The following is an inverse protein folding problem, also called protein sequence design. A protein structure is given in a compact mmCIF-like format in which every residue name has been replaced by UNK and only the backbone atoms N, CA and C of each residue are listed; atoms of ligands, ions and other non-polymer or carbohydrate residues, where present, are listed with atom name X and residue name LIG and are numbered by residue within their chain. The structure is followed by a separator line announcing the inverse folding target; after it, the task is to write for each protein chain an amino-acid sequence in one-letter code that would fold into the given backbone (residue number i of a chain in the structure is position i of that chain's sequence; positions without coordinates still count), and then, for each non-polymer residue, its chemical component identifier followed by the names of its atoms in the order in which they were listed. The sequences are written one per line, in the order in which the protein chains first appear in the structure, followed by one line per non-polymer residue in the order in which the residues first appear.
data_IF_999616959020
#
_entry.id   IF_999616959020
#
_cell.length_a   1.000
_cell.length_b   1.000
_cell.length_c   1.000
_cell.angle_alpha   90.00
_cell.angle_beta   90.00
_cell.angle_gamma   90.00
#
_symmetry.space_group_name_H-M   'P 1'
#
loop_
_entity.id
_entity.type
_entity.pdbx_description
1 polymer ?
#
# COMPACT_ATOMS: atom_id res chain seq x y z
N UNK A 1 -6.07 15.47 15.47
CA UNK A 1 -6.56 15.39 13.99
C UNK A 1 -5.59 15.17 13.33
N UNK A 2 -4.86 13.95 12.97
CA UNK A 2 -3.54 13.51 12.37
C UNK A 2 -4.23 13.17 11.04
N UNK A 3 -4.09 14.18 9.71
CA UNK A 3 -4.39 13.56 8.12
C UNK A 3 -2.78 13.48 7.63
N UNK A 4 -2.42 12.34 7.03
CA UNK A 4 -1.14 11.69 6.24
C UNK A 4 -2.15 11.81 4.79
N UNK A 5 -1.14 12.79 4.01
CA UNK A 5 -1.76 13.05 2.25
C UNK A 5 -0.01 12.60 1.67
N UNK A 6 -0.36 11.59 0.98
CA UNK A 6 0.73 11.30 -0.10
C UNK A 6 0.50 11.67 -2.01
N UNK A 7 1.01 12.49 -1.86
CA UNK A 7 0.58 13.13 -3.78
C UNK A 7 1.78 12.44 -4.88
N UNK A 8 1.74 11.50 -5.72
CA UNK A 8 2.84 11.40 -6.51
C UNK A 8 2.08 11.63 -8.03
N UNK A 9 3.14 12.12 -8.62
CA UNK A 9 2.63 12.07 -10.39
C UNK A 9 3.86 11.69 -10.93
N UNK A 10 3.84 11.11 -11.81
CA UNK A 10 5.19 10.28 -12.12
C UNK A 10 5.07 10.25 -13.72
N UNK A 11 5.90 11.23 -14.68
CA UNK A 11 5.73 11.10 -16.26
C UNK A 11 6.83 10.21 -16.45
N UNK A 12 6.05 8.85 -17.34
CA UNK A 12 7.09 8.58 -18.22
C UNK A 12 7.11 8.71 -19.78
N UNK A 13 8.28 9.48 -20.32
CA UNK A 13 8.27 10.15 -21.58
C UNK A 13 9.45 9.88 -22.58
N UNK A 14 10.37 8.78 -21.92
CA UNK A 14 11.52 8.21 -22.76
C UNK A 14 11.05 6.68 -22.95
N UNK A 15 10.91 6.19 -24.04
CA UNK A 15 10.92 4.65 -24.30
C UNK A 15 11.66 3.89 -23.72
N UNK A 16 11.13 2.67 -22.97
CA UNK A 16 11.52 1.97 -21.77
C UNK A 16 11.82 1.90 -20.83
N UNK A 17 11.61 3.56 -20.14
CA UNK A 17 11.63 4.09 -18.87
C UNK A 17 10.62 2.97 -18.15
N UNK A 18 11.12 2.58 -16.81
CA UNK A 18 11.02 1.95 -15.73
C UNK A 18 10.53 2.95 -14.86
N UNK A 19 9.36 2.52 -13.85
CA UNK A 19 8.97 2.59 -12.31
C UNK A 19 8.75 2.17 -11.96
N UNK A 20 9.32 2.00 -10.43
CA UNK A 20 9.13 1.30 -8.80
C UNK A 20 8.54 2.03 -7.98
N UNK A 21 7.77 1.80 -7.52
CA UNK A 21 7.22 2.55 -5.91
C UNK A 21 6.36 1.36 -4.96
N UNK A 22 6.76 1.55 -3.99
CA UNK A 22 6.61 0.65 -2.73
C UNK A 22 6.42 1.43 -1.42
N UNK A 23 4.74 1.07 -1.47
CA UNK A 23 4.48 2.32 -0.39
C UNK A 23 3.81 1.39 0.89
N UNK A 24 4.55 1.97 1.87
CA UNK A 24 4.23 1.20 3.55
C UNK A 24 3.44 2.54 4.14
N UNK A 25 2.01 1.99 4.80
CA UNK A 25 1.64 2.61 5.73
C UNK A 25 1.00 1.96 6.65
N UNK A 26 0.57 2.85 8.26
CA UNK A 26 0.44 2.35 9.27
C UNK A 26 -0.83 3.29 10.20
N UNK A 27 -2.05 3.18 9.78
CA UNK A 27 -3.38 3.79 10.51
C UNK A 27 -3.28 3.65 11.94
N UNK A 28 -3.56 3.99 12.57
CA UNK A 28 -4.10 3.80 14.12
C UNK A 28 -4.74 4.88 14.63
N UNK A 29 -5.58 5.01 15.77
CA UNK A 29 -6.55 6.00 16.09
C UNK A 29 -7.74 6.52 15.47
N UNK A 30 -7.94 7.44 15.13
CA UNK A 30 -8.80 8.15 13.97
C UNK A 30 -7.70 9.04 13.45
N UNK A 31 -6.51 8.12 13.20
CA UNK A 31 -5.74 8.75 12.27
C UNK A 31 -6.37 8.74 10.09
N UNK A 32 -6.15 9.69 9.53
CA UNK A 32 -6.47 9.53 7.87
C UNK A 32 -5.00 9.62 7.21
N UNK A 33 -5.41 8.08 6.49
CA UNK A 33 -4.19 8.29 5.55
C UNK A 33 -4.84 8.63 4.20
N UNK A 34 -4.12 9.22 3.26
CA UNK A 34 -4.79 9.73 2.13
C UNK A 34 -3.60 9.73 0.81
N UNK A 35 -3.46 8.47 -0.03
CA UNK A 35 -2.18 8.62 -0.90
C UNK A 35 -3.19 8.58 -2.28
N UNK A 36 -2.67 9.06 -3.03
CA UNK A 36 -2.78 9.50 -4.82
C UNK A 36 -1.39 9.47 -5.22
N UNK A 37 -1.53 8.73 -6.15
CA UNK A 37 -0.10 8.63 -6.97
C UNK A 37 -0.65 8.23 -8.57
N UNK A 38 -0.35 8.73 -9.41
CA UNK A 38 -0.45 9.27 -10.91
C UNK A 38 0.72 9.07 -11.52
N UNK A 39 0.97 7.43 -12.52
CA UNK A 39 1.32 6.59 -13.12
C UNK A 39 1.45 7.59 -14.99
N UNK A 40 2.19 8.27 -15.76
CA UNK A 40 1.69 8.81 -16.99
C UNK A 40 2.38 7.92 -17.87
N UNK A 41 2.23 7.33 -18.91
CA UNK A 41 3.01 6.66 -19.68
C UNK A 41 2.54 7.06 -21.21
N UNK A 42 3.72 7.79 -21.55
CA UNK A 42 4.18 8.41 -22.66
C UNK A 42 5.05 7.87 -23.99
N UNK A 43 6.16 7.53 -23.44
CA UNK A 43 7.33 6.50 -24.43
C UNK A 43 6.53 4.94 -24.22
N UNK A 44 7.21 4.29 -25.23
CA UNK A 44 6.80 3.20 -25.84
C UNK A 44 7.58 1.83 -24.84
N UNK A 45 6.77 1.07 -24.75
CA UNK A 45 7.78 -0.12 -23.99
C UNK A 45 7.86 0.63 -22.42
N UNK A 46 7.04 1.44 -21.93
CA UNK A 46 7.41 1.78 -20.43
C UNK A 46 6.94 1.02 -19.61
N UNK A 47 7.40 0.71 -18.08
CA UNK A 47 6.97 0.05 -17.37
C UNK A 47 6.81 0.75 -15.82
N UNK A 48 5.58 0.08 -15.16
CA UNK A 48 5.42 0.87 -13.85
C UNK A 48 5.13 -0.63 -13.00
N UNK A 49 5.42 -0.31 -11.62
CA UNK A 49 4.42 -1.09 -10.13
C UNK A 49 4.53 -0.20 -9.51
N UNK A 50 3.45 -0.17 -8.88
CA UNK A 50 2.83 0.29 -7.90
C UNK A 50 2.58 -0.86 -6.70
N UNK A 51 2.74 -0.86 -5.70
CA UNK A 51 2.68 -1.67 -4.67
C UNK A 51 2.67 -0.89 -3.34
N UNK A 52 1.54 -1.01 -3.01
CA UNK A 52 0.80 -0.28 -1.67
C UNK A 52 0.27 -1.65 -0.57
N UNK A 53 0.73 -1.64 0.61
CA UNK A 53 0.70 -2.13 1.81
C UNK A 53 1.02 -1.10 2.94
N UNK A 54 0.18 -2.32 3.87
CA UNK A 54 0.08 -1.86 4.93
C UNK A 54 -0.74 -2.11 6.44
N UNK A 55 -1.46 -1.50 7.23
CA UNK A 55 -1.92 -2.18 8.42
C UNK A 55 -2.89 -0.41 8.84
N UNK A 56 -4.38 -0.92 9.38
CA UNK A 56 -5.06 -0.12 9.88
C UNK A 56 -5.53 -0.80 11.02
N UNK A 57 -5.93 -0.16 12.16
CA UNK A 57 -5.70 -0.04 13.38
C UNK A 57 -7.21 0.46 13.79
N UNK A 58 -7.89 0.41 14.63
CA UNK A 58 -9.15 0.94 16.16
C UNK A 58 -9.75 1.82 14.96
N UNK A 59 -9.83 2.72 14.95
CA UNK A 59 -10.96 3.42 13.98
C UNK A 59 -10.28 4.46 12.63
N UNK A 60 -9.15 3.87 12.48
CA UNK A 60 -8.29 4.79 11.35
C UNK A 60 -9.25 4.61 10.24
N UNK A 61 -9.11 5.64 9.12
CA UNK A 61 -9.37 5.65 7.98
C UNK A 61 -8.18 6.47 6.79
N UNK A 62 -8.27 4.97 5.35
CA UNK A 62 -7.49 4.72 4.79
C UNK A 62 -8.21 5.36 3.45
N UNK A 63 -7.97 5.94 2.00
CA UNK A 63 -8.12 6.33 0.98
C UNK A 63 -6.68 5.84 0.28
N UNK A 64 -6.44 5.33 -0.46
CA UNK A 64 -5.64 4.85 -1.86
C UNK A 64 -6.20 5.11 -2.81
N UNK A 65 -5.82 5.78 -3.95
CA UNK A 65 -5.74 6.48 -5.06
C UNK A 65 -4.45 5.97 -6.38
N UNK A 66 -4.43 4.89 -7.04
CA UNK A 66 -3.92 4.29 -7.92
C UNK A 66 -4.12 4.77 -9.02
N UNK A 67 -4.04 5.46 -9.96
CA UNK A 67 -3.57 5.34 -11.48
C UNK A 67 -2.59 5.29 -12.36
N UNK A 68 -3.08 4.80 -13.53
CA UNK A 68 -1.85 4.19 -14.66
C UNK A 68 -2.56 4.58 -15.97
N UNK A 69 -2.30 5.83 -16.36
CA UNK A 69 -2.79 6.26 -17.12
C UNK A 69 -1.96 6.19 -18.95
N UNK A 70 -1.81 5.20 -19.80
CA UNK A 70 -1.88 4.93 -20.85
C UNK A 70 -1.82 6.25 -22.39
N UNK A 71 -1.05 7.25 -22.34
CA UNK A 71 -1.01 8.09 -23.39
C UNK A 71 -1.14 7.51 -24.71
N UNK A 72 -1.77 7.90 -25.33
CA UNK A 72 -1.69 7.25 -26.86
C UNK A 72 -0.34 7.89 -27.64
N UNK A 73 0.27 6.73 -28.25
CA UNK A 73 1.98 6.60 -28.56
C UNK A 73 2.65 5.58 -27.36
N UNK A 74 1.85 5.48 -26.17
CA UNK A 74 2.26 4.75 -25.03
C UNK A 74 2.79 3.28 -25.74
N UNK A 75 2.73 2.24 -26.64
CA UNK A 75 2.63 1.04 -27.15
C UNK A 75 3.43 0.17 -26.51
N UNK A 76 3.23 -0.96 -26.13
CA UNK A 76 4.04 -1.89 -25.91
C UNK A 76 4.21 -1.62 -23.70
N UNK A 77 3.31 -0.98 -23.71
CA UNK A 77 3.85 -0.71 -22.49
C UNK A 77 2.92 -1.69 -21.20
N UNK A 78 3.30 -1.39 -19.97
CA UNK A 78 2.91 -2.22 -19.14
C UNK A 78 2.96 -1.53 -17.92
N UNK A 79 1.53 -1.53 -16.74
CA UNK A 79 1.58 -1.40 -16.14
C UNK A 79 0.64 -1.98 -14.67
N UNK A 80 1.30 -2.20 -13.46
CA UNK A 80 0.87 -3.20 -12.83
C UNK A 80 0.74 -2.39 -11.53
N UNK A 81 -0.27 -2.28 -10.46
CA UNK A 81 -0.94 -2.04 -8.88
C UNK A 81 -1.42 -2.83 -8.42
N UNK A 82 -0.67 -3.36 -7.00
CA UNK A 82 -1.26 -4.01 -6.26
C UNK A 82 -1.17 -3.16 -4.94
N UNK A 83 -2.44 -3.99 -4.26
CA UNK A 83 -2.71 -3.50 -2.41
C UNK A 83 -2.89 -4.29 -2.01
N UNK A 84 -2.06 -4.36 -0.77
CA UNK A 84 -2.46 -5.48 0.41
C UNK A 84 -2.65 -4.53 1.57
N UNK A 85 -3.77 -4.91 2.52
CA UNK A 85 -3.79 -3.82 3.66
C UNK A 85 -4.63 -4.98 4.36
N UNK A 86 -4.02 -4.98 5.64
CA UNK A 86 -4.23 -5.36 7.19
C UNK A 86 -5.56 -4.88 7.86
N UNK A 87 -6.61 -5.54 8.01
CA UNK A 87 -7.74 -4.41 8.77
C UNK A 87 -7.98 -5.22 10.23
N UNK A 88 -7.55 -4.49 11.33
CA UNK A 88 -7.50 -4.79 12.76
C UNK A 88 -8.66 -3.67 13.47
N UNK A 89 -9.59 -4.14 13.80
CA UNK A 89 -10.64 -3.88 14.49
C UNK A 89 -11.58 -3.13 13.39
N UNK A 90 -12.91 -3.12 14.05
CA UNK A 90 -13.90 -2.69 13.52
C UNK A 90 -14.64 -1.65 13.13
N UNK A 91 -13.91 -0.31 13.62
CA UNK A 91 -13.93 0.83 13.03
C UNK A 91 -13.19 1.13 12.00
N UNK A 92 -12.50 0.64 11.69
CA UNK A 92 -11.35 0.50 10.19
C UNK A 92 -12.00 1.07 8.72
N UNK A 93 -11.78 1.92 8.32
CA UNK A 93 -12.42 2.76 6.88
C UNK A 93 -11.45 2.41 5.84
N UNK A 94 -11.92 1.11 5.22
CA UNK A 94 -10.54 1.37 3.87
C UNK A 94 -11.14 1.87 2.46
N UNK A 95 -10.91 2.39 1.41
CA UNK A 95 -10.78 2.77 0.46
C UNK A 95 -10.12 2.35 -0.37
N UNK A 96 -10.06 1.87 -1.34
CA UNK A 96 -9.25 1.49 -2.54
C UNK A 96 -9.78 1.88 -4.23
N UNK A 97 -9.36 2.89 -4.91
CA UNK A 97 -10.03 3.56 -6.23
C UNK A 97 -8.49 3.48 -7.29
N UNK A 98 -8.34 2.04 -7.57
CA UNK A 98 -7.57 2.09 -8.56
C UNK A 98 -8.11 2.09 -10.04
N UNK A 99 -7.49 3.19 -10.91
CA UNK A 99 -7.81 3.80 -12.21
C UNK A 99 -6.68 2.95 -12.98
N UNK A 100 -7.30 2.23 -14.24
CA UNK A 100 -6.72 2.65 -15.99
C UNK A 100 -6.97 3.18 -16.76
N UNK A 101 -6.39 3.72 -17.63
CA UNK A 101 -7.12 4.80 -18.58
C UNK A 101 -5.74 4.49 -19.69
N UNK A 102 -6.77 3.95 -20.45
CA UNK A 102 -5.91 3.40 -21.78
C UNK A 102 -6.40 4.35 -23.39
N UNK A 103 -5.67 5.18 -23.81
CA UNK A 103 -5.59 5.74 -24.95
C UNK A 103 -4.95 4.95 -25.63
N UNK A 104 -4.12 4.20 -25.55
CA UNK A 104 -3.44 2.79 -26.48
C UNK A 104 -4.17 1.81 -26.44
N UNK A 105 -4.34 1.21 -27.61
CA UNK A 105 -4.62 -0.37 -27.43
C UNK A 105 -3.52 -1.40 -27.35
N UNK A 106 -2.26 -1.74 -27.63
CA UNK A 106 -1.40 -2.11 -27.48
C UNK A 106 -0.92 -1.81 -26.60
N UNK A 107 -1.47 -1.80 -24.81
CA UNK A 107 -0.89 -1.99 -23.73
C UNK A 107 -1.13 -3.33 -22.73
N UNK A 108 -0.54 -3.15 -21.58
CA UNK A 108 -1.31 -4.38 -20.73
C UNK A 108 -1.49 -3.56 -18.96
N UNK A 109 -2.39 -3.39 -18.68
CA UNK A 109 -2.70 -3.01 -16.82
C UNK A 109 -3.85 -3.85 -16.33
N UNK A 110 -2.93 -3.86 -14.89
CA UNK A 110 -3.28 -4.59 -14.11
C UNK A 110 -3.40 -4.07 -12.61
N UNK A 111 -4.57 -4.53 -12.03
CA UNK A 111 -4.55 -4.34 -10.21
C UNK A 111 -4.95 -5.28 -9.77
N UNK A 112 -4.64 -5.44 -8.64
CA UNK A 112 -4.94 -6.57 -7.75
C UNK A 112 -5.21 -5.99 -6.08
N UNK A 113 -6.15 -6.39 -5.03
CA UNK A 113 -6.31 -5.83 -3.96
C UNK A 113 -6.86 -6.97 -3.05
N UNK A 114 -5.99 -7.16 -1.75
CA UNK A 114 -5.80 -7.86 -0.90
C UNK A 114 -6.06 -7.49 0.44
N UNK A 115 -7.53 -7.81 0.85
CA UNK A 115 -8.00 -7.35 2.55
C UNK A 115 -7.38 -8.66 2.84
N UNK A 116 -6.81 -8.65 4.27
CA UNK A 116 -7.01 -9.33 5.39
C UNK A 116 -7.28 -8.71 6.69
N UNK A 117 -8.03 -9.74 7.70
CA UNK A 117 -8.63 -9.28 9.20
C UNK A 117 -8.21 -10.08 9.80
N UNK A 118 -8.67 -9.84 11.13
CA UNK A 118 -7.90 -10.84 12.09
C UNK A 118 -8.76 -11.98 12.36
N UNK A 119 -9.07 -12.98 11.63
CA UNK A 119 -10.12 -13.69 11.71
C UNK A 119 -10.46 -14.11 13.23
N UNK A 120 -11.38 -14.96 13.33
CA UNK A 120 -11.78 -15.58 15.19
C UNK A 120 -10.96 -17.02 15.32
N UNK A 121 -10.20 -17.38 14.07
CA UNK A 121 -9.43 -18.81 14.35
C UNK A 121 -8.16 -18.28 14.72
N UNK A 122 -7.71 -17.25 14.27
CA UNK A 122 -6.51 -16.76 14.16
C UNK A 122 -6.85 -15.76 15.84
N UNK A 123 -7.47 -15.31 16.38
CA UNK A 123 -7.46 -14.99 17.20
C UNK A 123 -8.10 -15.84 18.58
N UNK A 124 -8.81 -16.51 18.34
CA UNK A 124 -8.65 -18.18 19.07
C UNK A 124 -7.04 -18.87 19.55
N UNK A 125 -5.95 -18.67 18.69
CA UNK A 125 -4.76 -19.46 18.29
C UNK A 125 -4.00 -18.75 19.34
N UNK A 126 -4.33 -17.02 19.29
CA UNK A 126 -3.65 -15.58 20.54
C UNK A 126 -4.06 -16.01 21.48
N UNK A 127 -5.70 -15.71 22.03
CA UNK A 127 -6.14 -16.32 22.88
C UNK A 127 -5.79 -17.67 24.10
N UNK A 128 -5.88 -18.27 23.05
CA UNK A 128 -5.62 -19.73 24.15
C UNK A 128 -3.58 -19.90 24.23
N UNK A 129 -3.22 -18.78 23.98
CA UNK A 129 -1.46 -18.98 24.45
C UNK A 129 -1.58 -17.03 25.70
N UNK A 130 -2.83 -16.52 25.92
CA UNK A 130 -2.81 -15.73 26.52
C UNK A 130 -2.60 -14.21 26.28
N UNK A 131 -2.72 -14.19 24.57
CA UNK A 131 -2.53 -12.63 24.37
C UNK A 131 -3.66 -12.33 23.90
N UNK A 132 -4.61 -11.51 24.63
CA UNK A 132 -5.74 -10.87 24.13
C UNK A 132 -5.87 -9.95 22.81
N UNK A 133 -6.80 -9.50 22.29
CA UNK A 133 -6.90 -9.00 21.06
C UNK A 133 -6.41 -7.99 20.90
N UNK A 134 -6.31 -7.16 21.16
CA UNK A 134 -5.61 -5.34 21.77
C UNK A 134 -3.71 -6.20 21.19
N UNK A 135 -3.20 -6.88 21.97
CA UNK A 135 -2.12 -7.25 21.58
C UNK A 135 -1.58 -8.05 20.18
N UNK A 136 -2.63 -9.26 19.88
CA UNK A 136 -2.67 -9.55 18.37
C UNK A 136 -2.62 -8.95 17.83
N UNK A 137 -3.65 -7.59 17.55
CA UNK A 137 -3.70 -6.98 16.40
C UNK A 137 -2.50 -5.93 16.43
N UNK A 138 -1.66 -5.46 17.59
CA UNK A 138 -0.72 -5.12 17.45
C UNK A 138 0.76 -6.08 16.73
N UNK A 139 0.81 -7.02 17.23
CA UNK A 139 1.80 -8.22 16.88
C UNK A 139 1.51 -8.38 15.28
N UNK A 140 0.24 -8.14 14.43
CA UNK A 140 -0.27 -8.39 13.13
C UNK A 140 0.34 -7.26 12.45
N UNK A 141 0.16 -5.75 13.35
CA UNK A 141 0.37 -4.60 12.27
C UNK A 141 2.07 -4.31 12.49
N UNK A 142 2.50 -4.75 13.60
CA UNK A 142 4.20 -4.74 13.47
C UNK A 142 4.77 -5.66 12.46
N UNK A 143 4.41 -6.87 12.40
CA UNK A 143 5.09 -7.60 11.74
C UNK A 143 4.59 -7.38 9.66
N UNK A 144 3.18 -6.74 9.69
CA UNK A 144 2.89 -6.40 8.41
C UNK A 144 4.42 -4.99 8.14
N UNK A 145 4.36 -3.88 9.04
CA UNK A 145 5.18 -3.15 9.04
C UNK A 145 6.58 -3.74 8.89
N UNK A 146 6.88 -4.34 9.54
CA UNK A 146 8.62 -4.44 9.75
C UNK A 146 8.81 -5.54 8.56
N UNK A 147 7.86 -6.65 7.81
CA UNK A 147 7.95 -7.07 6.40
C UNK A 147 8.70 -5.75 5.42
N UNK A 148 7.57 -4.85 5.36
CA UNK A 148 7.87 -4.31 4.59
C UNK A 148 8.97 -2.84 4.80
N UNK A 149 9.68 -2.77 6.14
CA UNK A 149 10.68 -2.29 6.62
C UNK A 149 11.94 -2.96 5.98
N UNK A 150 12.05 -4.14 5.68
CA UNK A 150 13.30 -4.92 5.47
C UNK A 150 12.99 -5.34 3.81
N UNK A 151 11.63 -5.26 3.01
CA UNK A 151 12.23 -4.69 1.61
C UNK A 151 12.67 -3.55 1.14
N UNK A 152 12.73 -2.77 1.94
CA UNK A 152 13.07 -1.17 1.58
C UNK A 152 14.85 -1.45 1.36
N UNK A 153 16.03 -3.36 1.71
CA UNK A 153 16.77 -2.80 2.04
C UNK A 153 18.13 -1.93 2.19
N UNK A 154 17.51 -1.29 2.92
CA UNK A 154 18.35 -0.15 3.57
C UNK A 154 18.00 -0.47 4.84
N UNK A 155 19.50 -0.32 5.54
CA UNK A 155 19.42 -1.10 7.04
C UNK A 155 19.13 0.26 8.46
N UNK A 156 19.70 1.30 7.39
CA UNK A 156 19.44 2.03 8.53
C UNK A 156 17.61 2.78 8.58
N UNK A 157 17.18 2.59 7.21
CA UNK A 157 16.03 3.02 7.25
C UNK A 157 14.56 1.90 7.99
N UNK A 158 15.39 0.35 7.63
CA UNK A 158 14.52 -0.52 8.03
C UNK A 158 14.69 -0.39 10.22
N UNK A 159 16.15 0.40 10.90
CA UNK A 159 16.22 0.34 12.00
C UNK A 159 15.27 1.71 12.57
N UNK A 160 15.11 2.66 11.78
CA UNK A 160 14.07 3.68 12.21
C UNK A 160 13.09 3.66 11.91
N UNK A 161 12.60 2.73 11.18
CA UNK A 161 11.11 2.63 10.71
C UNK A 161 11.11 0.95 12.33
N UNK A 162 11.79 0.56 12.64
CA UNK A 162 11.42 -0.62 13.66
C UNK A 162 11.46 0.59 15.26
N UNK A 163 12.02 1.75 15.48
CA UNK A 163 12.46 2.38 16.60
C UNK A 163 10.70 2.99 16.42
N UNK A 164 10.48 3.99 15.21
CA UNK A 164 9.00 4.06 15.33
C UNK A 164 8.04 3.41 15.82
N UNK A 165 7.93 1.84 15.30
CA UNK A 165 7.13 0.95 15.70
C UNK A 165 7.24 0.34 17.28
N UNK A 166 8.24 0.79 18.22
CA UNK A 166 8.60 0.47 19.29
C UNK A 166 7.93 1.79 20.08
N UNK A 167 7.95 2.29 19.75
CA UNK A 167 7.18 3.92 20.05
C UNK A 167 6.05 4.16 19.79
N UNK A 168 5.33 3.44 19.34
CA UNK A 168 3.85 3.79 19.14
C UNK A 168 3.15 2.60 18.94
N UNK A 169 3.60 1.40 18.76
CA UNK A 169 2.97 0.05 19.26
C UNK A 169 3.33 -0.87 20.31
#
# INVERSE_FOLDING_TARGET
YYASRGLGDVYKRQDKSSFKSDIGYLGQREQTVDINLVVNHYGKSTESEINASGALKDSSSKIFRGTIDFKTGSSDSVGNEKESVLMLGDGVINKTVPLILCAEENVVGNHGATIGELDDETLFYFESRGIGKAEAENILARAAIERLARETGDEETEKLIIKILDEDL
#
